data_IF_162567390965
#
_entry.id   IF_162567390965
#
_cell.length_a   1.000
_cell.length_b   1.000
_cell.length_c   1.000
_cell.angle_alpha   90.00
_cell.angle_beta   90.00
_cell.angle_gamma   90.00
#
_symmetry.space_group_name_H-M   'P 1'
#
loop_
_entity.id
_entity.type
_entity.pdbx_description
1 polymer ?
#
# COMPACT_ATOMS: atom_id res chain seq x y z
N UNK A 1 -17.77 -39.20 -28.06
CA UNK A 1 -16.58 -39.10 -27.87
C UNK A 1 -15.90 -38.12 -26.81
N UNK A 2 -15.25 -39.90 -25.71
CA UNK A 2 -14.32 -39.14 -24.51
C UNK A 2 -13.47 -37.81 -25.21
N UNK A 3 -13.64 -36.75 -24.66
CA UNK A 3 -12.57 -35.54 -24.89
C UNK A 3 -11.58 -35.89 -24.55
N UNK A 4 -10.89 -35.83 -25.76
CA UNK A 4 -9.44 -35.83 -24.93
C UNK A 4 -8.78 -35.20 -24.13
N UNK A 5 -8.29 -35.61 -22.86
CA UNK A 5 -7.97 -34.31 -21.82
C UNK A 5 -6.77 -33.35 -22.01
N UNK A 6 -5.65 -33.83 -23.19
CA UNK A 6 -5.12 -33.15 -23.95
C UNK A 6 -5.79 -31.51 -24.26
N UNK A 7 -6.69 -31.62 -24.96
CA UNK A 7 -7.70 -30.70 -25.24
C UNK A 7 -8.30 -29.70 -24.56
N UNK A 8 -8.67 -30.60 -23.37
CA UNK A 8 -8.97 -30.36 -22.46
C UNK A 8 -8.00 -28.71 -21.70
N UNK A 9 -6.93 -29.25 -21.33
CA UNK A 9 -5.98 -29.29 -20.82
C UNK A 9 -5.32 -27.82 -21.48
N UNK A 10 -4.87 -27.85 -22.95
CA UNK A 10 -4.81 -26.58 -23.78
C UNK A 10 -6.04 -25.67 -23.07
N UNK A 11 -7.10 -26.09 -23.31
CA UNK A 11 -7.81 -24.88 -22.98
C UNK A 11 -8.23 -24.45 -21.59
N UNK A 12 -8.12 -25.28 -20.66
CA UNK A 12 -8.01 -24.53 -19.14
C UNK A 12 -6.50 -24.00 -18.82
N UNK A 13 -5.30 -24.18 -19.25
CA UNK A 13 -4.02 -24.24 -19.14
C UNK A 13 -4.26 -22.46 -19.72
N UNK A 14 -4.44 -22.01 -20.76
CA UNK A 14 -4.59 -21.19 -21.22
C UNK A 14 -5.63 -20.02 -20.67
N UNK A 15 -6.30 -20.34 -19.71
CA UNK A 15 -7.49 -19.53 -18.94
C UNK A 15 -6.91 -19.09 -17.29
N UNK A 16 -5.50 -19.54 -16.98
CA UNK A 16 -4.78 -19.54 -16.01
C UNK A 16 -3.27 -18.89 -15.88
N UNK A 17 -2.52 -18.85 -15.12
CA UNK A 17 -1.52 -18.38 -15.43
C UNK A 17 -0.15 -19.06 -15.49
N UNK A 18 -1.03 -20.14 -16.01
CA UNK A 18 0.50 -21.74 -16.22
C UNK A 18 1.79 -21.50 -17.19
N UNK A 19 0.90 -20.40 -18.38
CA UNK A 19 2.24 -20.25 -19.26
C UNK A 19 3.25 -19.11 -18.38
N UNK A 20 3.71 -18.83 -17.31
CA UNK A 20 3.54 -17.68 -16.77
C UNK A 20 4.94 -18.56 -15.75
N UNK A 21 4.63 -20.05 -15.34
CA UNK A 21 5.65 -20.83 -14.77
C UNK A 21 7.09 -20.93 -15.52
N UNK A 22 7.74 -21.27 -14.80
CA UNK A 22 9.53 -21.63 -15.16
C UNK A 22 8.53 -22.84 -15.65
N UNK A 23 9.88 -23.20 -16.64
CA UNK A 23 9.40 -24.87 -17.58
C UNK A 23 9.41 -25.85 -17.13
N UNK A 24 9.99 -26.14 -15.84
CA UNK A 24 10.54 -27.26 -14.74
C UNK A 24 9.06 -27.35 -14.22
N UNK A 25 8.40 -26.30 -13.63
CA UNK A 25 6.67 -26.00 -12.84
C UNK A 25 5.89 -26.57 -14.17
N UNK A 26 6.17 -25.88 -15.23
CA UNK A 26 4.92 -26.05 -16.26
C UNK A 26 4.84 -27.98 -16.50
N UNK A 27 6.30 -28.51 -16.85
CA UNK A 27 6.23 -29.72 -16.65
C UNK A 27 6.07 -30.88 -15.74
N UNK A 28 5.83 -30.09 -14.66
CA UNK A 28 5.48 -31.05 -13.42
C UNK A 28 4.40 -30.93 -13.33
N UNK A 29 3.53 -29.97 -13.20
CA UNK A 29 2.45 -29.37 -13.02
C UNK A 29 1.14 -30.11 -14.19
N UNK A 30 1.85 -30.36 -15.20
CA UNK A 30 0.97 -30.76 -16.67
C UNK A 30 1.00 -32.37 -16.45
N UNK A 31 1.93 -33.02 -15.83
CA UNK A 31 1.86 -34.23 -15.25
C UNK A 31 1.05 -34.82 -14.27
N UNK A 32 1.07 -33.78 -13.23
CA UNK A 32 0.50 -34.00 -12.11
C UNK A 32 -1.11 -33.86 -12.68
N UNK A 33 -1.43 -32.99 -13.40
CA UNK A 33 -2.96 -32.60 -13.85
C UNK A 33 -3.45 -34.04 -14.57
N UNK A 34 -2.34 -34.32 -15.52
CA UNK A 34 -2.88 -35.42 -16.29
C UNK A 34 -3.13 -36.94 -15.84
N UNK A 35 -2.23 -37.00 -14.44
CA UNK A 35 -2.86 -37.53 -13.57
C UNK A 35 -3.96 -37.79 -12.65
N UNK A 36 -3.97 -36.63 -11.94
CA UNK A 36 -5.61 -36.55 -10.90
C UNK A 36 -6.22 -35.91 -12.24
N UNK A 37 -7.01 -35.54 -13.11
CA UNK A 37 -7.38 -35.08 -13.96
C UNK A 37 -7.82 -33.77 -13.76
N UNK A 38 -7.49 -32.57 -13.10
CA UNK A 38 -7.88 -31.44 -13.06
C UNK A 38 -8.75 -30.54 -13.66
N UNK A 39 -9.90 -30.04 -12.95
CA UNK A 39 -10.72 -28.86 -13.41
C UNK A 39 -9.95 -27.46 -13.57
N UNK A 40 -10.48 -26.71 -14.55
CA UNK A 40 -10.25 -25.56 -14.37
C UNK A 40 -9.75 -25.04 -13.37
N UNK A 41 -11.04 -24.60 -12.46
CA UNK A 41 -10.07 -24.10 -11.27
C UNK A 41 -9.33 -24.98 -10.00
N UNK A 42 -9.45 -26.41 -10.21
CA UNK A 42 -8.36 -26.98 -9.44
C UNK A 42 -6.81 -26.41 -10.15
N UNK A 43 -6.92 -26.82 -11.47
CA UNK A 43 -5.82 -25.81 -11.74
C UNK A 43 -5.31 -24.99 -11.89
N UNK A 44 -6.16 -23.88 -11.75
CA UNK A 44 -6.22 -22.82 -11.38
C UNK A 44 -5.31 -22.46 -9.63
N UNK A 45 -5.78 -23.15 -8.55
CA UNK A 45 -5.59 -23.45 -7.47
C UNK A 45 -4.10 -23.63 -7.24
N UNK A 46 -3.54 -24.79 -7.74
CA UNK A 46 -2.44 -25.37 -8.13
C UNK A 46 -1.34 -24.04 -9.11
N UNK A 47 -1.65 -23.67 -9.63
CA UNK A 47 -0.83 -22.72 -10.64
C UNK A 47 -0.64 -21.52 -9.88
N UNK A 48 -1.75 -20.86 -9.15
CA UNK A 48 -1.65 -19.88 -8.41
C UNK A 48 -0.74 -20.47 -6.95
N UNK A 49 -0.85 -21.12 -6.19
CA UNK A 49 0.02 -21.77 -4.88
C UNK A 49 1.45 -22.10 -5.60
N UNK A 50 1.54 -22.69 -6.41
CA UNK A 50 2.99 -22.63 -7.65
C UNK A 50 3.86 -21.22 -6.89
N UNK A 51 2.68 -19.91 -7.93
CA UNK A 51 3.27 -18.55 -8.44
C UNK A 51 3.46 -18.19 -6.57
N UNK A 52 2.81 -18.33 -5.96
CA UNK A 52 2.55 -17.77 -4.36
C UNK A 52 3.67 -18.34 -3.65
N UNK A 53 4.32 -19.65 -4.23
CA UNK A 53 5.37 -20.32 -3.21
C UNK A 53 6.54 -19.92 -4.06
N UNK A 54 6.98 -19.91 -4.89
CA UNK A 54 7.90 -19.44 -5.68
C UNK A 54 8.73 -17.92 -5.33
N UNK A 55 7.31 -17.36 -5.11
CA UNK A 55 6.98 -15.51 -4.66
C UNK A 55 7.84 -15.56 -3.25
N UNK A 56 7.15 -16.49 -2.44
CA UNK A 56 7.86 -16.89 -1.01
C UNK A 56 9.02 -17.40 -1.03
N UNK A 57 9.66 -17.78 -1.57
CA UNK A 57 10.46 -18.78 -1.72
C UNK A 57 10.44 -19.72 -0.55
N UNK A 58 9.28 -20.41 -1.07
CA UNK A 58 8.72 -21.86 -0.19
C UNK A 58 9.05 -22.64 -1.07
N UNK A 59 9.48 -23.79 -0.57
CA UNK A 59 8.77 -25.32 -1.49
C UNK A 59 7.72 -25.20 -2.41
N UNK A 60 8.63 -25.70 -3.45
CA UNK A 60 7.21 -25.77 -4.73
C UNK A 60 6.38 -26.73 -4.64
N UNK A 61 5.56 -26.79 -5.72
CA UNK A 61 4.37 -27.95 -5.38
C UNK A 61 4.95 -29.61 -5.61
N UNK A 62 6.12 -28.93 -6.77
CA UNK A 62 6.66 -30.41 -6.94
C UNK A 62 7.48 -31.24 -5.27
N UNK A 63 7.93 -30.28 -5.11
CA UNK A 63 8.65 -30.48 -3.27
C UNK A 63 7.61 -30.96 -2.16
N UNK A 64 6.79 -30.06 -1.84
CA UNK A 64 5.88 -30.41 -1.68
C UNK A 64 4.68 -31.88 -2.06
N UNK A 65 4.88 -31.70 -3.02
CA UNK A 65 3.74 -33.22 -3.97
C UNK A 65 4.57 -34.27 -3.12
N UNK A 66 6.10 -34.35 -3.31
CA UNK A 66 6.87 -35.48 -2.97
C UNK A 66 6.88 -35.43 -1.29
N UNK A 67 7.33 -34.47 -0.49
CA UNK A 67 6.58 -34.52 0.95
C UNK A 67 5.58 -35.47 1.21
N UNK A 68 4.52 -35.65 0.52
CA UNK A 68 3.00 -36.26 1.05
C UNK A 68 2.56 -37.22 0.48
N UNK A 69 3.45 -37.93 -0.64
CA UNK A 69 3.30 -38.65 -1.35
C UNK A 69 2.74 -40.05 -0.75
N UNK A 70 3.64 -40.34 0.25
CA UNK A 70 3.67 -41.76 0.86
C UNK A 70 1.90 -41.58 1.97
N UNK A 71 1.43 -40.22 2.12
CA UNK A 71 0.18 -39.98 2.53
C UNK A 71 -0.93 -40.25 1.89
N UNK A 72 -0.74 -40.18 0.16
CA UNK A 72 -1.61 -39.86 -0.62
C UNK A 72 -2.30 -41.48 -0.66
N UNK A 73 -3.50 -41.67 -1.02
CA UNK A 73 -4.18 -42.63 -1.82
C UNK A 73 -3.76 -43.40 -3.08
N UNK A 74 -3.84 -44.38 -3.00
CA UNK A 74 -3.97 -44.97 -4.91
C UNK A 74 -4.94 -44.79 -5.26
N UNK A 75 -6.35 -44.77 -4.93
CA UNK A 75 -7.19 -44.68 -6.14
C UNK A 75 -6.69 -43.22 -6.41
N UNK A 76 -7.49 -42.77 -7.89
CA UNK A 76 -7.02 -41.22 -8.42
C UNK A 76 -7.87 -40.59 -7.45
N UNK A 77 -9.04 -40.69 -7.57
CA UNK A 77 -9.86 -39.74 -7.19
C UNK A 77 -9.98 -39.02 -5.65
N UNK A 78 -9.37 -40.14 -5.33
CA UNK A 78 -9.42 -40.04 -3.74
C UNK A 78 -7.88 -39.42 -3.05
N UNK A 79 -7.05 -39.88 -4.33
CA UNK A 79 -5.23 -38.95 -4.27
C UNK A 79 -5.78 -37.64 -4.69
N UNK A 80 -6.14 -37.33 -5.91
CA UNK A 80 -6.97 -36.15 -6.39
C UNK A 80 -7.47 -35.30 -4.91
N UNK A 81 -8.41 -36.03 -4.14
CA UNK A 81 -9.03 -35.05 -3.21
C UNK A 81 -8.19 -34.38 -2.02
N UNK A 82 -7.33 -35.50 -1.46
CA UNK A 82 -6.35 -35.83 -0.63
C UNK A 82 -5.13 -34.66 -0.78
N UNK A 83 -5.00 -35.04 -2.13
CA UNK A 83 -3.32 -33.71 -2.41
C UNK A 83 -3.92 -32.44 -2.34
N UNK A 84 -5.62 -32.02 -3.01
CA UNK A 84 -6.07 -30.46 -2.96
C UNK A 84 -6.10 -30.18 -1.63
N UNK A 85 -6.38 -30.80 -0.99
CA UNK A 85 -6.98 -30.58 0.83
C UNK A 85 -5.56 -30.56 1.52
N UNK A 86 -4.72 -31.09 1.41
CA UNK A 86 -2.94 -30.91 1.78
C UNK A 86 -2.72 -30.29 1.09
N UNK A 87 -2.58 -29.86 0.41
CA UNK A 87 -1.98 -28.27 -0.24
C UNK A 87 -2.52 -27.20 0.12
N UNK A 88 -3.95 -27.00 0.27
CA UNK A 88 -4.79 -25.77 0.54
C UNK A 88 -4.02 -25.76 2.27
N UNK A 89 -3.85 -27.02 3.32
CA UNK A 89 -3.69 -26.69 4.58
C UNK A 89 -2.48 -26.36 4.97
N UNK A 90 -1.47 -27.03 3.94
CA UNK A 90 0.01 -26.10 3.27
C UNK A 90 -0.34 -24.83 3.39
N UNK A 91 -0.58 -24.17 2.86
CA UNK A 91 -0.74 -22.83 2.06
C UNK A 91 -1.45 -21.63 3.45
N UNK A 92 -2.39 -22.39 3.40
CA UNK A 92 -3.03 -21.74 4.74
C UNK A 92 -2.49 -21.57 6.12
N UNK A 93 -1.55 -22.75 6.18
CA UNK A 93 -0.98 -22.52 7.52
C UNK A 93 0.21 -21.96 7.16
N UNK A 94 0.90 -21.52 6.27
CA UNK A 94 2.17 -20.54 5.56
C UNK A 94 1.25 -19.00 5.47
N UNK A 95 -0.04 -18.76 5.09
CA UNK A 95 -0.42 -17.69 5.47
C UNK A 95 -0.96 -16.91 6.66
N UNK A 96 -1.29 -18.19 7.47
CA UNK A 96 -1.42 -17.59 9.36
C UNK A 96 -0.49 -17.90 10.08
N UNK A 97 1.09 -18.01 9.37
CA UNK A 97 1.57 -17.79 10.55
C UNK A 97 2.68 -16.55 9.85
N UNK A 98 3.13 -16.09 11.08
CA UNK A 98 4.11 -15.45 11.03
C UNK A 98 5.41 -15.06 9.92
N UNK A 99 5.69 -14.49 8.74
CA UNK A 99 6.27 -14.20 7.62
C UNK A 99 7.68 -13.88 8.27
N UNK A 100 9.03 -14.50 7.76
CA UNK A 100 10.31 -13.96 8.05
C UNK A 100 10.69 -13.29 6.72
N UNK A 101 11.57 -12.20 6.98
CA UNK A 101 12.02 -11.77 5.52
C UNK A 101 13.50 -11.75 6.22
N UNK A 102 14.05 -11.64 5.06
CA UNK A 102 15.79 -11.92 5.23
C UNK A 102 16.43 -10.30 5.20
N UNK A 103 17.31 -10.84 6.00
CA UNK A 103 18.21 -9.18 6.21
C UNK A 103 18.59 -8.68 5.46
N UNK A 104 19.17 -9.65 4.08
CA UNK A 104 19.47 -8.70 2.66
C UNK A 104 19.02 -8.33 2.10
N UNK A 105 17.00 -8.20 1.82
CA UNK A 105 16.84 -8.45 1.17
C UNK A 105 16.19 -9.48 0.36
N UNK A 106 15.16 -9.52 -0.22
CA UNK A 106 14.32 -10.57 -1.27
C UNK A 106 15.03 -9.81 -2.10
N UNK A 107 15.73 -10.58 -3.37
CA UNK A 107 16.28 -10.47 -4.62
C UNK A 107 15.43 -9.11 -5.13
N UNK A 108 16.32 -8.02 -4.77
CA UNK A 108 15.93 -6.97 -5.64
C UNK A 108 16.12 -6.83 -6.85
N UNK A 109 14.48 -6.06 -7.90
CA UNK A 109 14.74 -5.86 -8.87
C UNK A 109 16.20 -4.71 -9.23
N UNK A 110 17.41 -5.35 -9.92
CA UNK A 110 18.43 -3.98 -9.99
C UNK A 110 18.09 -3.21 -10.90
N UNK A 111 17.03 -3.09 -11.93
CA UNK A 111 16.78 -2.11 -12.54
C UNK A 111 15.03 -2.07 -12.79
N UNK A 112 14.10 -0.91 -12.97
CA UNK A 112 13.05 -1.14 -13.34
C UNK A 112 13.11 -0.62 -14.56
N UNK A 113 12.25 -1.43 -15.49
CA UNK A 113 11.69 -1.23 -16.54
C UNK A 113 11.55 0.56 -16.97
N UNK A 114 12.27 0.89 -18.34
CA UNK A 114 12.08 2.77 -18.81
C UNK A 114 10.74 2.54 -18.74
N UNK A 115 10.13 3.64 -17.77
CA UNK A 115 8.64 4.04 -18.51
C UNK A 115 9.26 5.36 -19.41
N UNK A 116 8.08 6.07 -19.63
CA UNK A 116 7.87 6.34 -20.67
C UNK A 116 7.80 7.79 -19.90
N UNK A 117 7.92 9.00 -19.73
CA UNK A 117 7.61 10.35 -19.14
C UNK A 117 7.01 11.32 -19.86
N UNK A 118 6.03 11.63 -19.70
CA UNK A 118 5.45 12.94 -21.10
C UNK A 118 4.67 13.73 -20.14
N UNK A 119 4.69 14.69 -20.36
CA UNK A 119 3.21 15.57 -19.86
C UNK A 119 2.45 16.08 -21.65
N UNK A 120 1.39 15.63 -21.20
CA UNK A 120 0.23 15.74 -22.06
C UNK A 120 -0.93 16.32 -21.79
N UNK A 121 -2.12 17.10 -22.64
CA UNK A 121 -3.20 17.98 -22.35
C UNK A 121 -4.08 16.36 -22.26
N UNK A 122 -4.75 16.82 -21.33
CA UNK A 122 -6.11 15.58 -21.06
C UNK A 122 -7.37 16.37 -20.62
N UNK A 123 -8.54 15.66 -20.96
CA UNK A 123 -9.99 16.17 -20.52
C UNK A 123 -10.50 16.09 -19.24
N UNK A 124 -9.22 14.76 -18.43
CA UNK A 124 -9.77 14.13 -16.89
C UNK A 124 -9.65 15.07 -16.46
N UNK A 125 -10.46 14.42 -15.52
CA UNK A 125 -11.02 15.89 -14.19
C UNK A 125 -9.71 14.85 -13.04
N UNK A 126 -8.62 15.92 -12.88
CA UNK A 126 -7.83 16.00 -11.96
C UNK A 126 -7.93 16.34 -10.42
N UNK A 127 -9.01 16.31 -9.96
CA UNK A 127 -9.24 16.34 -8.59
C UNK A 127 -10.99 15.58 -8.31
N UNK A 128 -10.68 14.51 -7.28
CA UNK A 128 -11.70 13.83 -7.19
C UNK A 128 -11.90 13.34 -5.35
N UNK A 129 -12.76 12.43 -4.93
CA UNK A 129 -12.97 12.04 -3.62
C UNK A 129 -11.77 10.41 -3.92
N UNK A 130 -11.27 10.07 -2.39
CA UNK A 130 -10.15 9.62 -2.24
C UNK A 130 -11.20 7.87 -2.61
N UNK A 131 -10.46 7.36 -3.62
CA UNK A 131 -11.40 5.94 -4.39
C UNK A 131 -11.61 5.22 -2.55
N UNK A 132 -10.73 5.06 -1.51
CA UNK A 132 -11.24 3.93 -0.64
C UNK A 132 -12.01 4.95 0.48
N UNK A 133 -12.69 6.07 0.09
CA UNK A 133 -13.84 6.40 1.27
C UNK A 133 -15.16 5.68 1.24
N UNK A 134 -15.31 5.69 2.30
CA UNK A 134 -16.75 4.71 2.10
C UNK A 134 -17.94 5.10 3.57
N UNK A 135 -18.38 5.14 3.65
CA UNK A 135 -19.41 5.36 4.77
C UNK A 135 -19.58 3.98 5.69
N UNK A 136 -18.80 3.12 5.59
CA UNK A 136 -19.16 1.75 6.39
C UNK A 136 -17.42 2.28 7.34
N UNK A 137 -16.89 2.68 6.85
CA UNK A 137 -15.32 3.05 7.69
C UNK A 137 -15.62 4.60 8.77
N UNK A 138 -14.86 5.02 9.16
CA UNK A 138 -14.37 6.15 9.62
C UNK A 138 -13.51 6.97 8.39
N UNK A 139 -14.00 7.78 7.73
CA UNK A 139 -13.10 8.19 7.14
C UNK A 139 -12.78 9.75 6.95
N UNK A 140 -11.62 10.24 6.94
CA UNK A 140 -10.86 11.53 6.77
C UNK A 140 -11.60 12.63 5.34
N UNK A 141 -12.31 11.64 4.91
CA UNK A 141 -13.32 12.48 3.17
C UNK A 141 -12.22 12.96 2.58
N UNK A 142 -10.56 12.61 2.13
CA UNK A 142 -9.12 13.82 1.64
C UNK A 142 -10.33 13.61 0.29
N UNK A 143 -9.65 14.74 -0.11
CA UNK A 143 -9.94 14.96 -1.49
C UNK A 143 -8.35 14.16 -2.07
N UNK A 144 -8.51 14.23 -3.53
CA UNK A 144 -6.76 13.85 -4.52
C UNK A 144 -7.28 14.84 -5.60
N UNK A 145 -5.80 14.72 -5.89
CA UNK A 145 -5.48 15.93 -6.77
C UNK A 145 -4.05 14.85 -7.01
N UNK A 146 -4.88 14.57 -8.74
CA UNK A 146 -4.05 13.32 -9.86
C UNK A 146 -2.86 14.59 -10.75
N UNK A 147 -1.83 15.04 -9.87
CA UNK A 147 -1.16 15.76 -10.86
C UNK A 147 -0.37 15.06 -11.40
N UNK A 148 0.06 13.78 -11.02
CA UNK A 148 0.74 13.17 -11.82
C UNK A 148 0.31 11.85 -11.99
N UNK A 149 0.35 10.84 -12.75
CA UNK A 149 -0.34 9.64 -12.75
C UNK A 149 0.70 8.18 -13.00
N UNK A 150 0.69 7.38 -12.36
CA UNK A 150 1.46 6.30 -11.84
C UNK A 150 3.02 6.93 -11.32
N UNK A 151 3.34 5.87 -10.79
CA UNK A 151 4.68 6.62 -9.58
C UNK A 151 6.10 5.58 -10.03
N UNK A 152 7.38 6.38 -9.83
CA UNK A 152 8.34 5.99 -10.34
C UNK A 152 9.04 4.41 -9.76
N UNK A 153 7.95 4.52 -8.07
CA UNK A 153 8.52 3.13 -7.35
C UNK A 153 8.03 2.00 -7.43
N UNK A 154 8.48 0.68 -6.76
CA UNK A 154 8.48 -0.58 -7.18
C UNK A 154 8.10 -1.16 -5.80
N UNK A 155 6.84 -1.14 -5.19
CA UNK A 155 6.14 -1.19 -4.23
C UNK A 155 5.55 -2.61 -4.25
N UNK A 156 6.18 -3.94 -4.26
CA UNK A 156 5.21 -4.84 -4.38
C UNK A 156 3.88 -5.08 -4.16
N UNK A 157 3.20 -4.04 -3.04
CA UNK A 157 1.54 -4.20 -2.73
C UNK A 157 1.12 -3.03 -3.15
N UNK A 158 1.58 -2.43 -4.26
CA UNK A 158 1.69 -1.02 -5.01
C UNK A 158 0.00 -1.59 -5.79
N UNK A 159 -1.02 -0.56 -5.25
CA UNK A 159 -2.27 -0.36 -6.17
C UNK A 159 -2.35 -0.09 -7.43
N UNK A 160 -1.39 1.60 -7.41
CA UNK A 160 -1.45 2.47 -8.84
C UNK A 160 -0.84 1.39 -9.86
N UNK A 161 0.17 0.64 -9.66
CA UNK A 161 0.60 0.18 -10.55
C UNK A 161 -0.37 -1.05 -11.42
N UNK A 162 -1.47 -1.05 -10.54
CA UNK A 162 -2.60 -2.40 -11.55
C UNK A 162 -3.47 -1.01 -12.21
N UNK A 163 -3.41 -0.06 -12.24
CA UNK A 163 -4.29 0.63 -12.76
C UNK A 163 -3.82 2.04 -13.74
N UNK A 164 -2.68 2.14 -13.80
CA UNK A 164 -2.07 2.55 -14.73
C UNK A 164 -1.20 2.23 -15.89
N UNK A 165 -0.55 2.37 -16.97
CA UNK A 165 0.00 1.98 -18.16
C UNK A 165 1.50 1.92 -18.04
N UNK A 166 2.37 1.81 -18.59
CA UNK A 166 3.99 1.92 -18.51
C UNK A 166 4.73 3.41 -18.44
N UNK A 167 3.59 4.25 -18.76
CA UNK A 167 3.70 5.76 -19.10
C UNK A 167 3.68 6.57 -17.82
N UNK A 168 4.19 7.23 -17.34
CA UNK A 168 3.86 8.24 -16.23
C UNK A 168 3.51 9.26 -17.15
N UNK A 169 2.52 10.12 -16.70
CA UNK A 169 1.82 11.30 -17.05
C UNK A 169 1.40 12.28 -15.92
N UNK A 170 2.12 13.57 -16.88
CA UNK A 170 1.85 14.88 -15.96
C UNK A 170 0.33 15.39 -16.87
N UNK A 171 -0.14 16.47 -16.09
CA UNK A 171 -1.27 17.26 -17.02
C UNK A 171 -0.39 18.26 -17.31
N UNK A 172 -0.29 18.36 -18.47
CA UNK A 172 -0.07 19.81 -19.11
C UNK A 172 -0.89 21.46 -18.54
N UNK A 173 -2.04 20.64 -18.09
CA UNK A 173 -3.11 22.10 -17.85
C UNK A 173 -3.25 22.31 -16.10
N UNK A 174 -2.30 21.51 -15.59
CA UNK A 174 -2.59 21.09 -13.95
C UNK A 174 -2.73 22.76 -13.57
N UNK A 175 -1.88 23.53 -14.02
CA UNK A 175 -2.29 24.90 -12.79
C UNK A 175 -3.21 25.63 -13.47
N UNK A 176 -4.04 25.55 -14.61
CA UNK A 176 -5.41 25.90 -15.11
C UNK A 176 -6.55 25.29 -14.23
N UNK A 177 -6.60 23.99 -14.39
CA UNK A 177 -7.78 23.08 -13.55
C UNK A 177 -7.17 23.15 -12.25
N UNK A 178 -6.28 23.11 -11.97
CA UNK A 178 -6.37 23.49 -10.20
C UNK A 178 -7.13 25.06 -9.51
N UNK A 179 -6.85 26.15 -10.43
CA UNK A 179 -7.83 27.10 -10.71
C UNK A 179 -9.17 27.15 -10.62
N UNK A 180 -9.61 26.04 -11.56
CA UNK A 180 -11.23 25.43 -11.55
C UNK A 180 -12.07 25.41 -10.92
N UNK A 181 -11.09 23.77 -9.36
CA UNK A 181 -11.39 23.44 -8.32
C UNK A 181 -12.67 24.25 -7.56
N UNK A 182 -14.04 24.11 -7.65
CA UNK A 182 -14.96 25.00 -7.03
C UNK A 182 -14.42 24.61 -5.33
N UNK A 183 -14.08 25.46 -4.48
CA UNK A 183 -14.04 25.70 -3.00
C UNK A 183 -14.83 26.50 -2.58
N UNK A 184 -15.15 26.43 -1.44
CA UNK A 184 -16.30 27.55 -0.74
C UNK A 184 -15.35 27.75 0.52
N UNK A 185 -15.20 29.77 0.23
CA UNK A 185 -13.77 29.77 1.48
C UNK A 185 -14.19 29.92 2.89
N UNK A 186 -15.56 29.58 3.40
CA UNK A 186 -16.15 29.29 4.31
C UNK A 186 -15.66 28.01 5.13
N UNK A 187 -15.23 26.75 3.94
CA UNK A 187 -14.97 25.31 4.31
C UNK A 187 -13.31 25.41 4.17
N UNK A 188 -13.31 24.42 5.31
CA UNK A 188 -11.56 23.83 5.40
C UNK A 188 -11.56 22.48 4.74
N UNK A 189 -10.81 22.14 3.29
CA UNK A 189 -10.52 21.02 2.79
C UNK A 189 -8.97 20.56 3.15
N UNK A 190 -9.29 19.15 3.17
CA UNK A 190 -7.93 18.59 3.32
C UNK A 190 -7.62 18.01 1.18
N UNK A 191 -6.92 18.02 0.89
CA UNK A 191 -6.08 16.96 -0.32
C UNK A 191 -4.91 16.74 -0.35
N UNK A 192 -5.16 15.57 -0.91
CA UNK A 192 -3.81 14.96 -1.18
C UNK A 192 -3.14 14.60 -2.87
N UNK A 193 -2.20 14.66 -3.06
CA UNK A 193 -1.36 14.58 -4.29
C UNK A 193 -1.42 13.01 -4.55
N UNK A 194 -1.07 12.07 -3.37
CA UNK A 194 -0.02 11.11 -3.62
C UNK A 194 -1.07 9.86 -3.83
N UNK A 195 -2.71 9.57 -4.29
CA UNK A 195 -3.29 8.98 -4.60
C UNK A 195 -3.29 8.37 -6.03
N UNK A 196 -2.73 9.22 -7.14
CA UNK A 196 -2.24 8.55 -8.85
C UNK A 196 -0.80 8.21 -8.45
N UNK A 197 0.45 8.89 -7.73
CA UNK A 197 1.88 8.75 -7.78
C UNK A 197 2.74 9.40 -6.43
N UNK A 198 3.80 9.27 -6.39
CA UNK A 198 4.54 9.90 -5.27
C UNK A 198 4.60 11.13 -5.58
N UNK A 199 4.04 12.40 -4.46
CA UNK A 199 4.33 13.39 -4.64
C UNK A 199 5.64 14.18 -5.15
N UNK A 200 6.20 13.67 -4.28
CA UNK A 200 7.69 14.22 -4.68
C UNK A 200 9.35 13.50 -4.82
N UNK A 201 8.84 12.13 -5.80
CA UNK A 201 9.20 11.58 -6.43
C UNK A 201 9.58 11.93 -7.59
N UNK A 202 9.50 13.12 -8.64
CA UNK A 202 9.48 13.99 -9.57
C UNK A 202 9.97 15.17 -9.11
N UNK A 203 10.58 15.99 -7.74
CA UNK A 203 10.66 17.02 -7.86
C UNK A 203 9.97 18.18 -8.67
N UNK A 204 9.88 19.34 -8.85
CA UNK A 204 9.34 20.21 -9.56
C UNK A 204 9.60 20.28 -10.88
N UNK A 205 9.30 18.87 -11.57
CA UNK A 205 9.27 18.75 -13.00
C UNK A 205 7.70 19.13 -13.54
N UNK A 206 8.03 19.79 -14.41
CA UNK A 206 7.05 20.29 -15.61
C UNK A 206 6.41 21.47 -14.76
N UNK A 207 7.05 21.64 -13.70
CA UNK A 207 6.09 23.00 -12.85
C UNK A 207 5.23 22.41 -11.79
N UNK A 208 5.11 20.93 -11.18
CA UNK A 208 3.98 20.60 -11.00
C UNK A 208 4.38 21.43 -9.29
N UNK A 209 4.85 21.03 -9.10
CA UNK A 209 5.34 21.71 -7.43
C UNK A 209 4.82 23.14 -7.05
N UNK A 210 5.50 23.94 -8.52
CA UNK A 210 5.14 25.17 -8.53
C UNK A 210 3.58 25.76 -8.34
N UNK A 211 2.98 24.78 -9.35
CA UNK A 211 1.36 25.00 -9.83
C UNK A 211 0.65 24.47 -8.30
N UNK A 212 1.27 23.54 -7.53
CA UNK A 212 0.55 23.24 -6.44
C UNK A 212 0.46 24.29 -4.93
N UNK A 213 1.87 24.61 -4.95
CA UNK A 213 2.02 25.58 -4.03
C UNK A 213 1.41 26.81 -4.34
N UNK A 214 1.52 27.57 -5.75
CA UNK A 214 0.52 28.92 -6.05
C UNK A 214 -0.91 28.86 -5.57
N UNK A 215 -1.18 27.38 -6.19
CA UNK A 215 -2.69 27.15 -5.81
C UNK A 215 -2.90 27.55 -4.14
N UNK A 216 -2.13 26.27 -3.65
CA UNK A 216 -2.73 26.52 -1.68
C UNK A 216 -2.48 27.82 -1.56
N UNK A 217 -1.31 28.74 -1.81
CA UNK A 217 -1.13 29.81 -1.50
C UNK A 217 -2.52 31.11 -1.65
N UNK A 218 -3.16 30.61 -2.91
CA UNK A 218 -4.23 31.28 -3.24
C UNK A 218 -5.42 30.81 -2.17
N UNK A 219 -5.49 29.69 -1.38
CA UNK A 219 -7.10 29.28 -1.28
C UNK A 219 -6.38 28.88 0.40
N UNK A 220 -6.29 29.48 1.51
CA UNK A 220 -5.65 29.71 2.37
C UNK A 220 -6.59 28.63 3.19
N UNK A 221 -7.39 28.27 2.73
CA UNK A 221 -9.06 27.42 3.70
C UNK A 221 -8.49 25.94 3.07
N UNK A 222 -7.48 25.77 2.24
CA UNK A 222 -7.34 23.97 2.14
C UNK A 222 -5.53 23.83 2.82
N UNK A 223 -5.96 22.62 3.23
CA UNK A 223 -5.01 21.91 4.18
C UNK A 223 -4.24 21.09 2.31
N UNK A 224 -2.81 21.46 1.44
CA UNK A 224 -2.52 20.69 0.83
C UNK A 224 -1.61 19.11 1.16
N UNK A 225 -1.48 18.13 1.05
CA UNK A 225 -0.67 17.29 1.63
C UNK A 225 0.17 16.39 0.08
N UNK A 226 1.14 16.51 0.56
CA UNK A 226 2.34 15.99 -0.55
C UNK A 226 3.31 14.63 0.36
N UNK A 227 2.30 13.49 -0.67
CA UNK A 227 2.51 11.87 0.79
C UNK A 227 3.76 11.53 -0.03
N UNK A 228 4.67 10.93 0.24
CA UNK A 228 6.33 10.78 -0.42
C UNK A 228 6.62 9.27 0.81
N UNK A 229 7.08 8.42 -0.14
CA UNK A 229 8.41 7.29 0.01
C UNK A 229 9.72 7.81 -0.11
N UNK A 230 9.99 8.92 -0.72
CA UNK A 230 11.26 9.70 -1.49
C UNK A 230 12.05 10.58 -0.17
N UNK A 231 13.81 10.88 -0.51
CA UNK A 231 13.87 11.93 0.45
C UNK A 231 14.00 12.84 -0.92
N UNK A 232 13.64 13.15 -1.72
CA UNK A 232 13.39 14.15 -2.66
C UNK A 232 12.52 15.70 -2.66
N UNK A 233 13.68 16.48 -1.20
CA UNK A 233 12.53 17.28 -0.86
C UNK A 233 13.02 18.54 -1.20
N UNK A 234 13.93 18.59 -1.77
CA UNK A 234 14.58 19.96 -2.29
C UNK A 234 13.88 21.13 -2.87
N UNK A 235 12.78 21.00 -3.66
CA UNK A 235 12.04 22.13 -3.61
C UNK A 235 11.71 22.66 -2.61
N UNK A 236 11.17 22.43 -1.19
CA UNK A 236 10.43 23.17 -0.17
C UNK A 236 11.97 23.27 0.71
N UNK A 237 12.99 22.84 0.65
CA UNK A 237 14.28 23.89 1.33
C UNK A 237 14.77 25.21 0.56
N UNK A 238 14.57 25.36 -0.37
CA UNK A 238 14.68 26.16 -1.48
C UNK A 238 13.77 27.50 -1.87
N UNK A 239 12.75 27.24 -2.09
CA UNK A 239 11.77 28.03 -2.15
C UNK A 239 10.79 28.29 -0.57
N UNK A 240 10.14 29.19 -1.24
CA UNK A 240 9.01 29.88 -0.30
C UNK A 240 7.43 29.46 -0.24
N UNK A 241 7.96 28.83 0.72
CA UNK A 241 6.42 27.08 0.78
C UNK A 241 5.10 27.94 1.33
N UNK A 242 3.81 27.69 1.14
CA UNK A 242 2.82 28.78 1.81
C UNK A 242 2.59 27.68 3.05
N UNK A 243 2.21 28.14 4.58
CA UNK A 243 1.63 27.97 5.86
C UNK A 243 0.77 26.42 5.67
N UNK A 244 -0.28 26.80 4.93
CA UNK A 244 -1.20 25.47 4.36
C UNK A 244 -0.95 23.99 3.71
N UNK A 245 0.42 24.40 3.77
CA UNK A 245 1.68 22.70 2.97
C UNK A 245 1.80 22.07 4.12
N UNK A 246 1.46 20.68 3.75
CA UNK A 246 1.90 19.45 4.48
C UNK A 246 2.59 18.64 4.05
N UNK A 247 3.82 17.90 3.90
CA UNK A 247 4.55 17.30 3.65
C UNK A 247 4.35 15.81 4.78
N UNK A 248 3.77 14.49 3.93
CA UNK A 248 4.42 13.39 4.91
C UNK A 248 4.92 12.17 4.23
N UNK A 249 5.33 11.14 5.22
CA UNK A 249 6.04 10.60 4.64
C UNK A 249 5.13 9.22 4.74
N UNK A 250 5.38 8.02 4.35
CA UNK A 250 4.95 6.74 4.61
C UNK A 250 6.48 6.02 5.17
N UNK A 251 5.90 5.64 6.24
CA UNK A 251 7.61 4.51 7.13
C UNK A 251 6.27 3.27 7.30
N UNK A 252 7.75 2.60 7.18
CA UNK A 252 7.38 1.04 7.44
C UNK A 252 9.43 0.68 8.40
N UNK A 253 9.55 -0.27 8.65
CA UNK A 253 10.63 -1.11 8.82
C UNK A 253 11.29 -1.01 8.02
N UNK A 254 12.93 -0.79 8.47
CA UNK A 254 13.63 -1.07 7.25
C UNK A 254 13.86 -2.55 6.55
N UNK A 255 13.22 -3.39 6.97
CA UNK A 255 13.37 -4.85 6.81
C UNK A 255 12.05 -4.57 5.98
N UNK A 256 11.39 -4.52 5.55
CA UNK A 256 10.14 -4.41 4.88
C UNK A 256 10.11 -3.49 3.32
N UNK A 257 11.03 -2.24 3.89
CA UNK A 257 11.53 -1.34 2.71
C UNK A 257 12.45 -1.76 1.98
N UNK A 258 13.55 -2.72 2.31
CA UNK A 258 14.27 -3.79 1.83
C UNK A 258 13.41 -4.50 0.95
N UNK A 259 12.67 -5.14 1.51
CA UNK A 259 12.14 -6.71 0.81
C UNK A 259 10.23 -6.26 0.01
N UNK A 260 9.74 -5.34 0.01
CA UNK A 260 8.73 -4.74 -0.41
C UNK A 260 8.57 -3.37 -1.02
N UNK A 261 9.83 -2.41 -0.95
CA UNK A 261 9.46 -0.93 -1.38
C UNK A 261 10.45 -0.41 -2.34
N UNK A 262 10.68 -1.39 -3.39
CA UNK A 262 11.60 -1.35 -4.04
C UNK A 262 11.89 -0.03 -5.17
N UNK A 263 13.02 0.33 -4.99
CA UNK A 263 13.45 2.37 -5.67
C UNK A 263 12.71 3.31 -4.81
N UNK A 264 12.38 3.00 -3.40
CA UNK A 264 12.06 3.67 -2.71
C UNK A 264 13.42 4.56 -1.72
N UNK A 265 13.36 5.73 -1.15
CA UNK A 265 14.27 5.93 0.20
C UNK A 265 14.37 5.39 1.13
N UNK A 266 15.39 4.55 1.94
CA UNK A 266 15.32 3.49 3.39
C UNK A 266 14.83 4.65 4.55
N UNK A 267 14.30 3.92 5.87
CA UNK A 267 14.01 4.54 6.71
C UNK A 267 14.12 6.00 7.24
N UNK A 268 15.77 5.56 7.09
CA UNK A 268 16.40 6.98 7.86
C UNK A 268 16.73 8.07 7.01
N UNK A 269 16.88 8.03 5.44
CA UNK A 269 16.52 8.92 4.62
C UNK A 269 15.27 9.11 4.57
N UNK A 270 14.13 8.95 4.61
CA UNK A 270 12.34 9.34 4.73
C UNK A 270 13.08 10.24 6.19
N UNK A 271 13.77 9.96 7.24
CA UNK A 271 12.64 10.34 8.28
C UNK A 271 13.51 12.06 8.73
N UNK A 272 15.02 11.45 8.06
CA UNK A 272 16.14 13.06 7.66
C UNK A 272 15.24 14.12 6.60
N UNK A 273 14.58 13.55 5.54
CA UNK A 273 14.26 14.18 4.92
C UNK A 273 12.81 15.33 5.80
N UNK A 274 12.36 14.92 6.42
CA UNK A 274 11.36 15.13 7.04
C UNK A 274 11.51 15.71 8.35
N UNK A 275 12.90 15.67 8.98
CA UNK A 275 13.71 16.91 10.31
C UNK A 275 13.98 18.15 9.26
N UNK A 276 14.63 17.55 8.04
CA UNK A 276 14.72 19.07 6.91
C UNK A 276 14.10 19.72 6.94
N UNK A 277 13.07 19.23 6.51
CA UNK A 277 11.09 19.98 5.86
C UNK A 277 11.09 20.82 7.33
N UNK A 278 10.84 19.88 8.24
CA UNK A 278 10.50 20.25 9.86
C UNK A 278 11.20 21.88 10.34
N UNK A 279 12.73 21.61 9.86
CA UNK A 279 13.35 22.68 9.97
C UNK A 279 13.35 24.12 9.76
N UNK A 280 12.48 23.84 8.40
CA UNK A 280 12.20 25.07 7.64
C UNK A 280 10.76 25.78 8.09
N UNK A 281 10.44 25.08 9.33
CA UNK A 281 8.94 25.89 9.59
C UNK A 281 7.79 24.50 8.97
N UNK A 282 7.52 23.80 7.72
CA UNK A 282 6.74 23.52 6.81
C UNK A 282 6.48 22.20 7.99
N UNK A 283 5.36 22.51 8.42
CA UNK A 283 4.46 20.99 8.58
C UNK A 283 4.85 19.56 8.52
N UNK A 284 4.78 18.58 9.41
CA UNK A 284 5.31 17.41 8.71
C UNK A 284 3.68 15.95 9.31
N UNK A 285 3.76 15.34 8.62
CA UNK A 285 2.90 13.53 9.10
C UNK A 285 3.79 12.77 8.75
N UNK A 286 2.65 11.74 9.34
CA UNK A 286 3.66 10.27 9.13
C UNK A 286 2.52 9.27 9.24
N UNK A 287 2.64 8.43 8.20
CA UNK A 287 1.76 7.45 7.83
C UNK A 287 2.37 5.87 8.00
N UNK A 288 1.76 5.35 8.96
CA UNK A 288 2.28 3.58 8.73
C UNK A 288 1.16 3.04 8.07
N UNK A 289 1.25 3.37 6.54
CA UNK A 289 0.10 2.55 5.93
C UNK A 289 0.82 2.44 4.35
N UNK A 290 1.28 0.78 4.71
CA UNK A 290 0.52 -0.46 5.39
C UNK A 290 1.53 -0.54 5.99
N UNK A 291 1.20 -0.89 7.29
CA UNK A 291 1.62 -1.65 8.45
C UNK A 291 1.34 -3.17 7.91
N UNK A 292 2.49 -3.79 7.71
CA UNK A 292 2.63 -4.97 7.58
C UNK A 292 3.28 -6.53 8.67
N UNK A 293 2.50 -7.42 9.11
CA UNK A 293 2.65 -8.30 9.80
C UNK A 293 3.95 -9.32 9.16
N UNK A 294 4.84 -9.32 10.47
CA UNK A 294 5.56 -10.40 9.82
C UNK A 294 6.78 -10.37 11.33
N UNK A 295 7.24 -11.51 11.86
CA UNK A 295 8.33 -11.79 12.49
C UNK A 295 9.40 -10.43 12.81
N UNK A 296 8.90 -10.45 14.38
CA UNK A 296 9.87 -9.64 14.90
C UNK A 296 9.09 -7.71 14.27
N UNK A 297 7.57 -7.69 13.89
CA UNK A 297 6.89 -6.10 14.27
C UNK A 297 6.83 -5.78 14.87
N UNK A 298 6.46 -6.29 16.43
CA UNK A 298 6.09 -5.77 17.38
C UNK A 298 7.64 -4.75 17.70
N UNK A 299 8.47 -4.97 18.02
CA UNK A 299 9.21 -3.94 17.92
C UNK A 299 9.38 -3.22 16.85
N UNK A 300 10.21 -3.83 16.45
CA UNK A 300 9.81 -2.87 14.80
C UNK A 300 9.49 -1.41 14.82
N UNK A 301 7.96 -1.60 14.72
CA UNK A 301 6.99 -0.68 14.52
C UNK A 301 7.28 0.58 15.67
N UNK A 302 7.23 0.11 16.89
CA UNK A 302 7.30 0.86 17.85
C UNK A 302 8.44 1.72 18.15
N UNK A 303 9.91 1.23 18.07
CA UNK A 303 10.75 1.82 17.83
C UNK A 303 10.93 2.69 16.38
N UNK A 304 10.26 2.58 15.98
CA UNK A 304 9.79 4.38 14.47
C UNK A 304 9.33 5.50 15.48
N UNK A 305 8.50 5.14 16.11
CA UNK A 305 7.55 6.19 16.94
C UNK A 305 9.01 6.80 17.94
N UNK A 306 9.74 5.43 18.66
CA UNK A 306 10.39 6.56 19.50
C UNK A 306 11.21 7.50 18.75
N UNK A 307 11.63 7.01 17.33
CA UNK A 307 13.23 7.77 16.83
C UNK A 307 12.07 9.38 16.56
N UNK A 308 10.74 8.99 16.13
CA UNK A 308 10.21 10.37 15.32
C UNK A 308 9.84 11.51 16.96
N UNK A 309 9.38 10.57 18.04
CA UNK A 309 9.82 11.57 19.38
C UNK A 309 11.09 11.39 20.28
N UNK A 310 11.99 11.56 19.50
CA UNK A 310 13.24 11.70 19.73
C UNK A 310 13.92 12.61 18.69
N UNK A 311 13.39 12.97 17.55
CA UNK A 311 13.69 14.44 16.89
C UNK A 311 12.87 15.27 15.79
N UNK A 312 11.54 15.20 16.68
CA UNK A 312 10.52 16.14 16.04
C UNK A 312 9.98 16.56 17.84
N UNK A 313 9.20 17.61 17.58
CA UNK A 313 8.50 18.10 18.76
C UNK A 313 6.73 17.90 18.10
N UNK A 314 6.04 17.48 19.02
CA UNK A 314 4.63 17.73 18.62
C UNK A 314 3.49 18.78 17.72
N UNK A 315 4.17 19.66 17.90
CA UNK A 315 4.19 21.00 17.56
C UNK A 315 4.02 20.72 15.75
N UNK A 316 5.18 20.28 15.26
CA UNK A 316 5.69 19.92 14.45
C UNK A 316 4.81 19.16 13.20
N UNK A 317 4.27 18.54 14.07
CA UNK A 317 3.45 17.10 13.49
C UNK A 317 1.75 17.30 13.59
N UNK A 318 1.26 17.66 12.75
CA UNK A 318 0.16 17.45 11.94
C UNK A 318 -1.14 16.27 12.54
N UNK A 319 -0.46 15.26 11.80
CA UNK A 319 -1.44 14.07 12.19
C UNK A 319 -0.22 12.77 12.07
N UNK A 320 -0.45 11.37 12.44
CA UNK A 320 -0.15 9.90 12.49
C UNK A 320 -0.96 9.05 12.30
N UNK A 321 -1.15 8.84 11.03
CA UNK A 321 -2.26 7.73 10.99
C UNK A 321 -1.75 6.15 10.70
N UNK A 322 -2.55 5.36 11.18
CA UNK A 322 -2.36 3.96 10.78
C UNK A 322 -3.04 3.34 9.77
N UNK A 323 -2.80 2.64 9.12
CA UNK A 323 -3.37 1.59 7.99
C UNK A 323 -3.33 0.23 7.88
N UNK A 324 -4.21 -0.88 7.62
CA UNK A 324 -3.11 -1.96 7.45
C UNK A 324 -3.24 -2.23 5.48
N UNK A 325 -2.22 -3.47 5.46
CA UNK A 325 -2.16 -3.69 4.07
C UNK A 325 -3.58 -4.37 3.33
N UNK A 326 -3.94 -3.59 2.19
CA UNK A 326 -5.48 -4.25 1.65
C UNK A 326 -5.61 -4.38 0.31
N UNK A 327 -5.88 -5.75 -0.11
CA UNK A 327 -5.85 -5.68 -1.34
C UNK A 327 -7.44 -5.37 -2.20
N UNK A 328 -7.80 -5.57 -3.72
CA UNK A 328 -9.01 -6.01 -3.85
C UNK A 328 -8.03 -7.26 -5.39
N UNK A 329 -9.02 -8.13 -5.49
CA UNK A 329 -8.67 -9.33 -6.47
C UNK A 329 -7.88 -8.74 -7.84
N UNK A 330 -8.22 -7.51 -8.47
CA UNK A 330 -7.20 -7.33 -9.59
C UNK A 330 -5.37 -7.21 -8.97
N UNK A 331 -5.67 -6.85 -7.98
CA UNK A 331 -3.99 -6.57 -7.63
C UNK A 331 -3.49 -7.70 -7.03
N UNK A 332 -4.06 -8.78 -6.43
CA UNK A 332 -3.48 -9.70 -5.76
C UNK A 332 -3.93 -10.45 -7.44
N UNK A 333 -4.43 -10.87 -8.63
CA UNK A 333 -3.65 -11.19 -9.80
C UNK A 333 -2.96 -10.34 -10.50
N UNK A 334 -2.98 -9.26 -10.21
CA UNK A 334 -1.48 -8.50 -10.82
C UNK A 334 -0.14 -8.42 -10.45
N UNK A 335 -0.24 -8.86 -8.76
CA UNK A 335 0.90 -9.60 -8.09
C UNK A 335 1.46 -10.59 -8.39
N UNK A 336 0.34 -11.97 -8.95
CA UNK A 336 0.79 -13.07 -8.99
C UNK A 336 1.10 -13.11 -10.01
N UNK A 337 0.58 -12.12 -11.51
CA UNK A 337 1.07 -12.26 -12.52
C UNK A 337 2.43 -11.97 -12.90
N UNK A 338 2.51 -10.96 -12.04
CA UNK A 338 4.15 -10.40 -12.00
C UNK A 338 5.20 -11.59 -11.49
N UNK A 339 4.63 -11.73 -10.34
CA UNK A 339 5.55 -12.99 -9.28
C UNK A 339 6.89 -12.62 -9.43
N UNK A 340 7.00 -11.02 -9.10
CA UNK A 340 8.78 -11.15 -8.18
C UNK A 340 8.62 -11.45 -7.03
N UNK A 341 9.88 -12.10 -6.48
CA UNK A 341 9.82 -12.30 -5.37
C UNK A 341 9.38 -11.23 -4.17
N UNK A 342 8.57 -11.59 -3.49
CA UNK A 342 8.36 -10.99 -2.26
C UNK A 342 7.67 -11.69 -1.26
N UNK A 343 6.61 -11.15 -0.33
CA UNK A 343 6.16 -12.30 0.54
C UNK A 343 5.04 -11.76 0.90
N UNK A 344 4.67 -10.72 0.07
CA UNK A 344 3.32 -9.03 0.61
C UNK A 344 2.10 -10.26 0.38
N UNK A 345 1.68 -10.89 -0.15
CA UNK A 345 0.71 -12.40 -0.31
C UNK A 345 0.65 -13.21 0.77
N UNK A 346 1.65 -13.75 1.38
CA UNK A 346 1.60 -14.50 2.44
C UNK A 346 1.15 -13.74 3.89
N UNK A 347 0.20 -13.87 3.62
CA UNK A 347 -1.18 -13.50 4.74
C UNK A 347 -2.32 -13.73 4.92
N UNK A 348 -3.08 -13.65 5.60
CA UNK A 348 -4.71 -14.38 5.64
C UNK A 348 -5.97 -14.36 4.75
N UNK A 349 -5.40 -12.85 4.05
CA UNK A 349 -6.20 -12.39 2.82
C UNK A 349 -7.77 -12.77 3.50
N UNK A 350 -7.83 -12.14 4.86
CA UNK A 350 -9.63 -12.28 5.35
C UNK A 350 -10.01 -11.59 4.01
N UNK A 351 -11.63 -11.80 3.48
CA UNK A 351 -12.07 -10.74 2.89
C UNK A 351 -12.89 -9.79 4.09
N UNK A 352 -13.06 -8.60 3.63
CA UNK A 352 -13.88 -7.27 3.98
C UNK A 352 -15.24 -7.46 3.39
N UNK A 353 -16.53 -6.37 3.94
CA UNK A 353 -17.84 -7.06 3.30
C UNK A 353 -17.92 -5.84 1.55
N UNK A 354 -16.59 -5.70 1.68
CA UNK A 354 -16.47 -4.92 -0.12
C UNK A 354 -15.71 -5.42 -0.54
N UNK A 355 -15.15 -6.45 -0.70
CA UNK A 355 -14.39 -7.54 -1.70
C UNK A 355 -13.31 -6.89 -1.66
N UNK A 356 -12.62 -6.50 -0.68
CA UNK A 356 -11.34 -6.20 -0.18
C UNK A 356 -10.77 -7.46 0.51
N UNK A 357 -9.32 -7.22 0.84
CA UNK A 357 -8.47 -8.50 1.56
C UNK A 357 -7.71 -7.52 2.16
N UNK A 358 -7.91 -8.31 3.35
CA UNK A 358 -6.57 -7.82 4.58
C UNK A 358 -6.15 -8.94 5.43
N UNK A 359 -5.99 -8.31 6.81
CA UNK A 359 -5.67 -9.05 8.41
C UNK A 359 -6.78 -9.31 8.96
N UNK A 360 -6.68 -10.07 9.64
CA UNK A 360 -8.09 -10.41 10.37
C UNK A 360 -8.10 -8.93 11.42
N UNK A 361 -9.47 -8.81 12.08
CA UNK A 361 -9.34 -7.40 13.06
C UNK A 361 -8.77 -7.66 14.19
N UNK A 362 -8.41 -8.58 14.94
CA UNK A 362 -7.89 -8.49 16.24
C UNK A 362 -6.37 -8.43 16.11
N UNK A 363 -5.49 -8.82 14.37
CA UNK A 363 -4.56 -9.00 14.69
C UNK A 363 -4.19 -7.46 14.21
N UNK A 364 -5.24 -6.61 13.24
CA UNK A 364 -4.90 -5.25 13.38
C UNK A 364 -5.19 -4.27 14.18
N UNK A 365 -6.12 -4.93 15.01
CA UNK A 365 -6.33 -3.98 16.87
C UNK A 365 -4.71 -4.27 17.28
N UNK A 366 -4.82 -5.17 17.61
CA UNK A 366 -3.45 -5.70 17.93
C UNK A 366 -1.89 -4.62 17.53
N UNK A 367 -1.92 -4.63 15.78
CA UNK A 367 -0.75 -4.21 15.93
C UNK A 367 -0.96 -2.70 15.95
N UNK A 368 -1.94 -2.01 15.88
CA UNK A 368 -2.67 -0.96 15.75
C UNK A 368 -2.33 0.04 17.38
N UNK A 369 -2.64 -1.20 18.84
CA UNK A 369 -2.72 -0.55 19.93
C UNK A 369 -0.97 -0.53 19.78
N UNK A 370 -0.39 -1.29 19.63
CA UNK A 370 1.03 -1.56 20.17
C UNK A 370 1.53 -0.39 19.26
N UNK A 371 1.34 0.22 18.23
CA UNK A 371 1.95 1.76 17.44
C UNK A 371 1.12 2.90 18.17
N UNK A 372 0.01 2.57 18.67
CA UNK A 372 -0.74 4.00 19.68
C UNK A 372 -0.03 4.23 21.07
N UNK A 373 0.33 2.76 21.25
CA UNK A 373 1.29 3.20 22.83
C UNK A 373 2.29 3.39 22.56
N UNK A 374 3.36 3.15 22.12
CA UNK A 374 4.82 3.76 21.30
C UNK A 374 3.97 4.98 21.43
N UNK A 375 3.69 5.56 21.01
CA UNK A 375 3.20 7.28 20.97
C UNK A 375 2.62 7.71 22.27
N UNK A 376 2.12 7.07 23.34
CA UNK A 376 1.68 7.67 24.88
C UNK A 376 2.12 8.69 24.63
N UNK A 377 3.36 9.70 24.96
CA UNK A 377 3.58 10.95 25.29
C UNK A 377 2.63 12.00 24.67
N UNK A 378 2.06 11.68 23.45
CA UNK A 378 1.96 12.43 22.15
C UNK A 378 0.25 12.28 21.63
N UNK A 379 -0.22 11.33 22.81
CA UNK A 379 -1.87 11.11 22.32
C UNK A 379 -2.84 11.86 22.43
N UNK A 380 -1.96 13.42 23.32
CA UNK A 380 -3.06 14.28 23.54
C UNK A 380 -2.14 15.63 22.49
N UNK A 381 -1.84 15.18 22.13
CA UNK A 381 -1.02 16.26 21.45
C UNK A 381 -1.10 16.07 19.97
N UNK A 382 -1.39 15.18 19.31
CA UNK A 382 -0.88 14.92 17.48
C UNK A 382 -1.80 14.29 17.18
N UNK A 383 -2.84 14.83 16.17
CA UNK A 383 -3.78 13.71 15.88
C UNK A 383 -3.43 12.65 15.29
N UNK A 384 -4.28 11.49 15.50
CA UNK A 384 -4.12 9.79 15.26
C UNK A 384 -5.20 9.58 14.31
N UNK A 385 -5.33 9.00 14.00
CA UNK A 385 -6.35 8.55 13.28
C UNK A 385 -6.17 6.93 12.42
N UNK A 386 -7.10 6.03 11.90
CA UNK A 386 -7.16 4.83 11.21
C UNK A 386 -7.47 4.55 9.78
N UNK A 387 -6.83 4.53 9.07
CA UNK A 387 -6.89 4.58 7.06
C UNK A 387 -7.56 3.61 7.19
N UNK A 388 -9.01 3.52 6.34
CA UNK A 388 -9.52 2.06 5.66
C UNK A 388 -10.35 1.48 7.03
N UNK A 389 -10.54 1.97 7.78
CA UNK A 389 -10.53 0.83 9.43
C UNK A 389 -12.39 1.33 9.69
N UNK A 390 -12.78 0.24 10.12
CA UNK A 390 -14.52 0.16 10.55
C UNK A 390 -14.20 1.17 12.09
N UNK A 391 -14.95 1.23 12.51
CA UNK A 391 -15.99 1.90 13.57
C UNK A 391 -15.05 1.07 14.97
N UNK A 392 -15.70 -0.55 14.92
CA UNK A 392 -15.08 -0.98 15.72
C UNK A 392 -13.79 -1.43 16.29
N UNK A 393 -12.85 -1.04 15.36
CA UNK A 393 -11.27 -1.60 15.34
C UNK A 393 -10.87 -0.05 16.07
N UNK A 394 -11.84 1.15 15.21
CA UNK A 394 -11.01 2.20 16.14
C UNK A 394 -11.63 2.26 17.59
N UNK A 395 -12.61 1.87 18.24
CA UNK A 395 -13.29 1.78 19.78
C UNK A 395 -11.90 0.93 20.49
N UNK A 396 -11.75 -0.33 19.56
CA UNK A 396 -10.92 -1.25 20.16
C UNK A 396 -9.39 -0.53 20.62
N UNK A 397 -9.17 0.25 19.64
CA UNK A 397 -7.40 0.82 19.51
C UNK A 397 -7.36 1.71 20.19
N UNK A 398 -8.16 3.01 19.74
CA UNK A 398 -7.74 4.57 20.85
C UNK A 398 -9.08 4.63 21.75
N UNK A 399 -9.84 3.64 22.01
CA UNK A 399 -11.03 3.85 23.16
C UNK A 399 -12.72 5.04 22.52
N UNK A 400 -12.40 5.15 21.47
CA UNK A 400 -13.27 6.07 20.85
C UNK A 400 -13.11 6.27 19.41
N UNK A 401 -14.31 6.58 18.49
CA UNK A 401 -14.12 6.99 16.81
C UNK A 401 -15.55 7.98 16.81
N UNK A 402 -15.48 8.29 15.84
CA UNK A 402 -15.66 9.30 15.35
C UNK A 402 -17.18 8.97 14.33
N UNK A 403 -18.91 9.33 14.91
CA UNK A 403 -19.96 8.81 14.68
C UNK A 403 -20.32 9.17 13.42
N UNK A 404 -19.73 10.21 12.28
CA UNK A 404 -19.80 10.82 11.02
C UNK A 404 -18.43 11.08 10.52
N UNK A 405 -18.33 10.68 9.61
CA UNK A 405 -17.43 11.21 8.66
C UNK A 405 -17.24 12.75 8.25
N UNK A 406 -17.84 13.45 8.70
CA UNK A 406 -17.74 15.08 8.62
C UNK A 406 -17.56 15.72 9.79
N UNK A 407 -18.00 14.65 11.26
CA UNK A 407 -17.41 15.36 12.52
C UNK A 407 -16.07 14.79 12.03
N UNK A 408 -15.42 13.51 11.93
CA UNK A 408 -13.52 13.50 11.33
C UNK A 408 -13.42 14.57 10.86
N UNK A 409 -13.94 14.65 9.29
CA UNK A 409 -13.18 15.73 8.61
C UNK A 409 -12.49 17.32 9.32
N UNK A 410 -14.27 17.44 10.14
CA UNK A 410 -14.12 18.63 10.81
C UNK A 410 -12.90 18.59 12.08
N UNK A 411 -13.15 17.72 12.74
CA UNK A 411 -12.14 17.91 14.30
C UNK A 411 -10.65 17.86 13.72
N UNK A 412 -10.44 16.52 12.32
CA UNK A 412 -8.94 16.93 11.89
C UNK A 412 -8.03 18.02 11.30
N UNK A 413 -9.26 18.75 10.91
CA UNK A 413 -8.88 20.17 10.08
C UNK A 413 -8.81 21.02 10.84
N UNK A 414 -9.38 21.32 12.44
CA UNK A 414 -9.39 22.16 13.45
C UNK A 414 -8.25 21.94 13.80
N UNK A 415 -7.74 20.61 14.26
CA UNK A 415 -6.61 20.46 14.93
C UNK A 415 -5.64 20.72 14.35
N UNK A 416 -5.80 20.39 12.36
CA UNK A 416 -4.27 20.89 11.86
C UNK A 416 -4.35 22.48 11.70
N UNK A 417 -5.22 23.14 10.93
CA UNK A 417 -5.56 24.92 10.96
C UNK A 417 -5.16 25.34 12.28
N UNK A 418 -5.14 24.78 13.67
CA UNK A 418 -4.60 25.43 15.04
C UNK A 418 -3.57 25.29 15.13
N UNK A 419 -2.74 24.22 14.91
CA UNK A 419 -1.13 24.16 14.70
C UNK A 419 -0.77 25.13 13.76
N UNK A 420 -1.33 25.22 12.32
CA UNK A 420 -0.35 26.08 11.27
C UNK A 420 -0.86 27.56 11.99
N UNK A 421 -2.03 27.78 12.37
CA UNK A 421 -2.12 29.12 13.11
C UNK A 421 -1.53 29.52 14.16
N UNK A 422 -1.39 29.13 15.08
CA UNK A 422 -0.07 29.11 16.40
C UNK A 422 1.48 29.29 16.47
N UNK A 423 1.90 28.66 14.93
CA UNK A 423 3.23 29.13 14.57
C UNK A 423 3.36 30.29 14.28
N UNK A 424 2.53 30.69 13.49
CA UNK A 424 2.64 32.07 12.93
C UNK A 424 2.53 33.48 14.00
N UNK A 425 2.25 33.09 15.42
CA UNK A 425 2.40 34.19 16.13
C UNK A 425 3.20 33.98 17.37
N UNK A 426 4.13 32.85 17.19
CA UNK A 426 5.80 32.61 17.65
C UNK A 426 6.53 33.05 16.85
#
# INVERSE_FOLDING_TARGET
MKTDYTDKFVKISSNTAFLKLTQDHQEFIKKLAFELRFTLQELRQVVETQRDLTMWSEPDVQSFYFSVTNKLPFEPVQRKKAFLSLLHSHIDGLRHAAKSYPKEGINRPKKREKSQIVQEKSEKKIYGQCPVASPKTVCCNLRTIDAVENCIFGCSYCTIQTFYSNRITFDEDLHEKLQQIPLDPEKKYHFGTGQSSDSLAWGNRFNNLDALCDWARQNPNILLEFKTKSDNVQFFLEHDVPSNILCTWSLNPQIIIDNEEHFTAPLHKRINAARSVADRGIKVGFHFHPMIYYDGWEEAYPAIAHKIQQRFSPEEILFISFGSVTFIKPVIKKIRNLGLPGKILQMPLVPDPHGKYTYSDDLKVKMFSAQYEAFAPWQDKVFFYLCMEKADIWQRTFGGYYETNEIFEETMLTACFEKIEHCQLV
#
